data_IF_739004366579
#
_entry.id   IF_739004366579
#
_cell.length_a   1.000
_cell.length_b   1.000
_cell.length_c   1.000
_cell.angle_alpha   90.00
_cell.angle_beta   90.00
_cell.angle_gamma   90.00
#
_symmetry.space_group_name_H-M   'P 1'
#
loop_
_entity.id
_entity.type
_entity.pdbx_description
1 polymer ?
#
# COMPACT_ATOMS: atom_id res chain seq x y z
N UNK A 1 4.83 3.32 -14.53
CA UNK A 1 4.06 3.01 -13.77
C UNK A 1 3.05 4.11 -12.92
N UNK A 2 2.11 4.16 -12.58
CA UNK A 2 1.32 5.12 -11.73
C UNK A 2 1.27 4.56 -10.63
N UNK A 3 1.81 5.69 -9.52
CA UNK A 3 1.97 5.19 -8.13
C UNK A 3 0.46 6.06 -7.45
N UNK A 4 -0.22 4.90 -6.94
CA UNK A 4 -1.52 5.45 -5.86
C UNK A 4 -1.30 5.37 -4.75
N UNK A 5 -1.47 6.66 -3.74
CA UNK A 5 -1.12 6.91 -2.51
C UNK A 5 -2.50 7.23 -1.97
N UNK A 6 -3.04 6.51 -0.59
CA UNK A 6 -3.95 6.84 0.19
C UNK A 6 -3.66 7.87 1.33
N UNK A 7 -4.19 9.26 1.33
CA UNK A 7 -3.62 10.17 2.51
C UNK A 7 -4.53 10.74 3.06
N UNK A 8 -4.53 11.62 3.92
CA UNK A 8 -5.20 13.11 4.65
C UNK A 8 -4.46 14.26 4.96
N UNK A 9 -5.40 15.44 4.60
CA UNK A 9 -5.27 16.43 4.54
C UNK A 9 -6.12 17.51 5.09
N UNK A 10 -6.02 18.06 6.00
CA UNK A 10 -6.90 19.63 6.04
C UNK A 10 -8.31 18.83 6.87
N UNK A 11 -7.63 17.57 7.59
CA UNK A 11 -9.08 16.89 8.53
C UNK A 11 -10.11 16.53 7.55
N UNK A 12 -9.50 15.65 6.03
CA UNK A 12 -10.30 14.86 4.99
C UNK A 12 -9.26 13.44 5.43
N UNK A 13 -9.70 12.56 5.65
CA UNK A 13 -9.14 11.51 5.60
C UNK A 13 -9.41 10.31 4.53
N UNK A 14 -8.25 9.58 4.54
CA UNK A 14 -8.75 8.64 3.15
C UNK A 14 -8.68 8.93 1.50
N UNK A 15 -8.38 10.20 1.37
CA UNK A 15 -8.28 10.93 -0.02
C UNK A 15 -7.54 9.88 -1.05
N UNK A 16 -7.23 9.62 -2.31
CA UNK A 16 -6.49 8.91 -2.98
C UNK A 16 -5.90 9.69 -4.01
N UNK A 17 -4.69 9.24 -4.63
CA UNK A 17 -3.97 10.50 -5.23
C UNK A 17 -2.99 9.80 -5.88
N UNK A 18 -2.30 9.98 -7.17
CA UNK A 18 -1.35 9.69 -7.96
C UNK A 18 -0.38 10.89 -7.92
N UNK A 19 1.42 9.42 -7.58
CA UNK A 19 2.08 10.19 -7.03
C UNK A 19 3.50 10.37 -7.66
N UNK A 20 3.04 11.85 -8.78
CA UNK A 20 3.92 12.66 -9.39
C UNK A 20 5.21 13.56 -8.82
N UNK A 21 6.38 12.82 -9.11
CA UNK A 21 7.69 12.83 -8.07
C UNK A 21 7.45 13.20 -7.03
N UNK A 22 7.16 14.63 -6.79
CA UNK A 22 6.88 15.10 -5.17
C UNK A 22 5.35 15.27 -4.72
N UNK A 23 4.64 15.53 -5.95
CA UNK A 23 3.77 15.76 -6.10
C UNK A 23 2.41 14.63 -5.62
N UNK A 24 0.97 14.78 -5.30
CA UNK A 24 -0.44 14.41 -5.45
C UNK A 24 -0.96 15.32 -5.89
N UNK A 25 -1.23 14.42 -7.08
CA UNK A 25 -2.54 14.66 -8.08
C UNK A 25 -4.04 14.35 -7.13
N UNK A 26 -5.29 14.80 -6.36
CA UNK A 26 -5.87 13.78 -6.36
C UNK A 26 -7.11 13.68 -7.04
N UNK A 27 -7.42 12.24 -6.35
CA UNK A 27 -8.36 11.09 -7.38
C UNK A 27 -9.66 11.76 -6.91
N UNK A 28 -11.05 11.79 -7.91
CA UNK A 28 -11.99 11.55 -7.77
C UNK A 28 -12.49 9.98 -8.21
N UNK A 29 -13.77 9.57 -6.87
CA UNK A 29 -13.94 8.15 -7.15
C UNK A 29 -12.92 7.41 -6.77
N UNK A 30 -12.91 5.96 -7.30
CA UNK A 30 -12.19 4.62 -6.63
C UNK A 30 -11.19 4.10 -7.58
N UNK A 31 -10.24 4.01 -6.92
CA UNK A 31 -8.83 3.51 -7.52
C UNK A 31 -9.21 1.86 -8.18
N UNK A 32 -10.63 1.20 -7.65
CA UNK A 32 -10.43 0.08 -7.68
C UNK A 32 -11.47 -0.09 -9.14
N UNK A 33 -12.50 0.84 -9.02
CA UNK A 33 -13.29 0.77 -10.53
C UNK A 33 -13.01 1.96 -11.43
N UNK A 34 -13.77 3.22 -10.98
CA UNK A 34 -13.81 4.20 -11.91
C UNK A 34 -12.86 5.75 -11.24
N UNK A 35 -12.18 6.67 -11.69
CA UNK A 35 -11.59 7.51 -11.04
C UNK A 35 -11.52 8.70 -12.01
N UNK A 36 -11.32 9.92 -11.94
CA UNK A 36 -10.59 10.72 -12.53
C UNK A 36 -9.70 11.90 -11.49
N UNK A 37 -8.74 12.05 -12.33
CA UNK A 37 -7.89 13.25 -11.58
C UNK A 37 -8.47 14.86 -11.58
N UNK A 38 -8.20 15.32 -10.32
CA UNK A 38 -8.86 16.26 -10.13
C UNK A 38 -7.80 17.70 -10.46
N UNK A 39 -8.38 18.71 -10.28
CA UNK A 39 -7.45 19.87 -10.29
C UNK A 39 -6.52 20.37 -9.15
N UNK A 40 -7.11 19.55 -7.69
CA UNK A 40 -5.94 19.42 -6.52
C UNK A 40 -5.15 18.77 -6.51
N UNK A 41 -3.91 19.37 -5.77
CA UNK A 41 -2.68 19.14 -5.89
C UNK A 41 -1.80 19.37 -4.37
N UNK A 42 -1.20 18.03 -4.10
CA UNK A 42 -0.74 18.10 -2.31
C UNK A 42 0.66 17.81 -2.58
N UNK A 43 1.70 18.77 -2.12
CA UNK A 43 2.81 18.50 -1.79
C UNK A 43 3.49 16.96 -1.11
N UNK A 44 3.72 16.10 -1.56
CA UNK A 44 4.04 14.94 -0.37
C UNK A 44 4.21 15.17 0.72
N UNK A 45 4.90 16.08 1.12
CA UNK A 45 5.49 16.22 2.66
C UNK A 45 4.64 17.39 3.23
N UNK A 46 3.66 17.60 2.22
CA UNK A 46 2.03 18.43 3.96
C UNK A 46 1.14 17.38 3.96
N UNK A 47 1.33 15.74 3.80
CA UNK A 47 -0.02 14.79 3.64
C UNK A 47 0.82 14.05 4.86
N UNK A 48 -0.17 13.55 5.46
CA UNK A 48 -0.27 12.58 5.99
C UNK A 48 -0.39 11.05 5.30
N UNK A 49 0.64 10.48 4.83
CA UNK A 49 0.26 9.07 4.45
C UNK A 49 -0.30 7.86 5.04
N UNK A 50 -1.49 7.24 4.52
CA UNK A 50 -1.76 6.42 5.03
C UNK A 50 -1.78 5.14 4.49
N UNK A 51 -2.29 3.60 4.73
CA UNK A 51 -1.99 2.90 4.63
C UNK A 51 -2.36 3.10 3.05
N UNK A 52 -1.98 2.02 2.12
CA UNK A 52 -2.28 2.54 0.48
C UNK A 52 -3.55 1.61 0.12
N UNK A 53 -4.46 0.58 1.22
CA UNK A 53 -5.67 0.18 0.66
C UNK A 53 -5.90 -0.12 2.20
N UNK A 54 -7.59 -0.13 1.99
CA UNK A 54 -8.35 -0.78 3.12
C UNK A 54 -8.64 -2.46 3.14
N UNK A 55 -7.68 -3.22 3.73
CA UNK A 55 -8.14 -5.09 3.39
C UNK A 55 -8.85 -5.55 4.13
N UNK A 56 -10.01 -6.11 3.31
CA UNK A 56 -10.86 -7.13 4.35
C UNK A 56 -10.29 -8.57 4.58
N UNK A 57 -9.06 -9.07 4.51
CA UNK A 57 -7.97 -9.80 4.65
C UNK A 57 -6.66 -9.51 3.90
N UNK A 58 -5.52 -10.29 4.83
CA UNK A 58 -4.00 -10.25 4.49
C UNK A 58 -3.61 -11.61 4.40
N UNK A 59 -3.35 -11.97 3.63
CA UNK A 59 -2.77 -13.54 3.22
C UNK A 59 -1.12 -13.40 2.71
N UNK A 60 -0.94 -13.70 3.65
CA UNK A 60 1.10 -13.65 3.81
C UNK A 60 1.47 -14.93 3.10
N UNK A 61 2.48 -15.19 2.56
CA UNK A 61 3.29 -16.41 2.35
C UNK A 61 4.69 -16.10 3.28
N UNK A 62 4.83 -17.13 3.66
CA UNK A 62 6.36 -17.67 4.53
C UNK A 62 7.55 -17.62 3.67
N UNK A 63 8.13 -18.32 3.87
CA UNK A 63 9.62 -18.25 3.40
C UNK A 63 9.24 -18.20 1.68
N UNK A 64 9.79 -17.22 1.10
CA UNK A 64 9.94 -17.15 -0.56
C UNK A 64 11.15 -16.73 -0.92
N UNK A 65 12.04 -16.66 -0.70
CA UNK A 65 13.28 -16.08 -0.95
C UNK A 65 14.35 -17.35 -0.74
N UNK A 66 14.70 -17.72 -2.23
CA UNK A 66 15.94 -18.87 -2.45
C UNK A 66 17.30 -18.25 -1.38
N UNK A 67 17.66 -17.69 -1.77
CA UNK A 67 18.89 -16.89 -1.21
C UNK A 67 18.89 -17.23 0.21
N UNK A 68 17.27 -16.83 1.32
CA UNK A 68 17.47 -16.82 2.37
C UNK A 68 17.27 -18.43 3.43
N UNK A 69 16.80 -19.18 2.21
CA UNK A 69 17.29 -20.53 2.31
C UNK A 69 18.53 -21.32 1.88
N UNK A 70 18.86 -20.98 0.95
CA UNK A 70 20.31 -21.55 0.71
C UNK A 70 21.77 -20.91 1.98
N UNK A 71 21.29 -19.91 2.49
CA UNK A 71 22.10 -19.42 3.55
C UNK A 71 21.67 -20.00 4.79
N UNK A 72 20.54 -20.40 4.84
CA UNK A 72 19.95 -21.31 6.26
C UNK A 72 20.18 -23.25 5.81
N UNK A 73 20.44 -23.77 4.43
CA UNK A 73 20.95 -24.59 4.37
C UNK A 73 19.55 -25.64 4.53
N UNK A 74 18.09 -24.90 4.37
CA UNK A 74 16.98 -25.28 4.25
C UNK A 74 16.87 -25.58 2.64
N UNK A 75 15.81 -26.96 2.44
CA UNK A 75 15.41 -27.04 0.84
C UNK A 75 14.00 -26.09 0.95
N UNK A 76 13.84 -25.45 -0.33
CA UNK A 76 12.20 -25.04 -0.74
C UNK A 76 11.22 -26.09 -0.53
N UNK A 77 10.13 -25.33 0.40
CA UNK A 77 8.92 -25.80 0.66
C UNK A 77 7.91 -26.45 -0.24
N UNK A 78 7.85 -27.73 -0.43
CA UNK A 78 7.14 -28.65 -1.94
C UNK A 78 6.04 -27.45 -2.56
N UNK A 79 4.71 -26.49 -1.16
CA UNK A 79 4.08 -25.89 -1.19
C UNK A 79 4.43 -24.50 -0.56
N UNK A 80 3.31 -23.50 -1.28
CA UNK A 80 3.84 -22.32 -0.37
C UNK A 80 3.34 -22.04 1.30
N UNK A 81 4.15 -21.97 1.95
CA UNK A 81 3.65 -21.54 3.51
C UNK A 81 2.66 -20.52 3.32
N UNK A 82 1.01 -20.64 3.60
CA UNK A 82 0.61 -19.26 3.85
C UNK A 82 0.04 -19.01 5.18
N UNK A 83 -0.31 -17.86 5.42
CA UNK A 83 -0.63 -17.34 7.16
C UNK A 83 -1.57 -16.25 6.73
N UNK A 84 -2.14 -16.04 7.67
CA UNK A 84 -3.38 -14.83 7.88
C UNK A 84 -2.44 -13.51 8.80
N UNK A 85 -2.66 -12.38 8.40
CA UNK A 85 -2.63 -11.04 9.46
C UNK A 85 -4.03 -10.47 9.56
N UNK A 86 -4.62 -10.41 11.12
CA UNK A 86 -5.81 -9.46 10.78
C UNK A 86 -5.74 -8.21 10.22
N UNK A 87 -6.62 -8.08 9.31
CA UNK A 87 -7.03 -6.76 8.88
C UNK A 87 -6.46 -5.22 9.53
N UNK A 88 -7.06 -5.54 11.52
CA UNK A 88 -6.37 -4.56 12.11
C UNK A 88 -5.29 -3.82 12.52
N UNK A 89 -3.94 -5.00 11.90
CA UNK A 89 -2.76 -5.10 12.22
C UNK A 89 -1.84 -4.16 11.23
N UNK A 90 -2.88 -3.24 10.40
CA UNK A 90 -2.70 -2.18 9.48
C UNK A 90 -2.18 -1.30 9.57
N UNK A 91 -1.30 -0.58 9.02
CA UNK A 91 -0.84 1.00 9.67
C UNK A 91 -0.23 1.74 8.25
N UNK A 92 0.00 3.08 8.93
CA UNK A 92 0.76 3.89 7.58
C UNK A 92 1.96 3.65 7.44
N UNK A 93 2.80 4.09 6.38
CA UNK A 93 3.90 3.56 6.32
C UNK A 93 5.35 3.87 7.37
N UNK A 94 5.03 5.14 8.35
CA UNK A 94 5.42 6.15 8.93
C UNK A 94 4.76 5.71 10.44
N UNK A 95 3.76 5.01 10.75
CA UNK A 95 3.13 4.84 11.87
C UNK A 95 4.15 3.69 12.62
#
# INVERSE_FOLDING_TARGET
MPKFIRFSIGGKIGQYGLLMDQEIAELEGSIYTNWTVTDRRYPINQVKLLAPCEPTKIVCVGTNYKQVLAAKEKPAPEEPVIFLKPSSAVIGPED
#
